data_IF_566166419581
#
_entry.id   IF_566166419581
#
_cell.length_a   1.000
_cell.length_b   1.000
_cell.length_c   1.000
_cell.angle_alpha   90.00
_cell.angle_beta   90.00
_cell.angle_gamma   90.00
#
_symmetry.space_group_name_H-M   'P 1'
#
loop_
_entity.id
_entity.type
_entity.pdbx_description
1 polymer ?
#
# COMPACT_ATOMS: atom_id res chain seq x y z
N UNK A 1 4.11 -1.77 27.85
CA UNK A 1 3.12 -1.97 26.48
C UNK A 1 2.61 -3.31 27.04
N UNK A 2 1.21 -3.93 28.02
CA UNK A 2 0.83 -4.80 28.74
C UNK A 2 0.55 -5.97 28.08
N UNK A 3 1.34 -6.46 26.75
CA UNK A 3 0.72 -7.90 26.06
C UNK A 3 1.16 -8.97 26.72
N UNK A 4 2.07 -9.41 27.65
CA UNK A 4 2.02 -10.26 28.37
C UNK A 4 1.03 -10.53 29.43
N UNK A 5 0.05 -9.55 30.66
CA UNK A 5 -0.77 -9.48 31.17
C UNK A 5 -2.08 -10.19 30.18
N UNK A 6 -2.34 -9.55 29.36
CA UNK A 6 -3.41 -9.76 28.44
C UNK A 6 -3.38 -11.08 27.72
N UNK A 7 -2.61 -11.75 27.47
CA UNK A 7 -1.89 -13.14 26.60
C UNK A 7 -2.37 -13.74 27.92
N UNK A 8 -1.96 -13.80 29.20
CA UNK A 8 -1.95 -14.82 30.66
C UNK A 8 -3.30 -14.78 30.67
N UNK A 9 -4.03 -14.15 30.27
CA UNK A 9 -5.71 -14.37 30.85
C UNK A 9 -6.64 -15.23 29.28
N UNK A 10 -5.90 -15.72 28.95
CA UNK A 10 -6.14 -16.05 27.59
C UNK A 10 -6.22 -17.70 27.70
N UNK A 11 -6.70 -18.49 26.86
CA UNK A 11 -6.78 -20.02 26.52
C UNK A 11 -5.46 -20.10 25.94
N UNK A 12 -4.67 -21.14 25.73
CA UNK A 12 -3.58 -21.81 25.30
C UNK A 12 -3.40 -21.62 23.57
N UNK A 13 -4.50 -21.90 23.31
CA UNK A 13 -4.66 -22.25 21.96
C UNK A 13 -4.51 -20.52 21.23
N UNK A 14 -4.68 -19.82 21.89
CA UNK A 14 -4.59 -18.44 20.98
C UNK A 14 -2.96 -17.62 21.34
N UNK A 15 -2.20 -18.48 21.72
CA UNK A 15 -1.33 -18.05 21.37
C UNK A 15 0.15 -18.95 20.23
N UNK A 16 -0.80 -18.99 19.62
CA UNK A 16 -0.31 -19.70 18.25
C UNK A 16 -0.65 -18.46 17.29
N UNK A 17 -1.34 -17.67 17.62
CA UNK A 17 -2.08 -16.53 16.60
C UNK A 17 -0.95 -15.07 17.36
N UNK A 18 -0.36 -15.12 18.33
CA UNK A 18 0.42 -14.10 18.50
C UNK A 18 2.01 -13.93 18.28
N UNK A 19 2.54 -13.43 17.70
CA UNK A 19 4.17 -13.49 17.57
C UNK A 19 4.60 -13.23 19.00
N UNK A 20 5.33 -14.76 19.38
CA UNK A 20 6.45 -14.27 20.43
C UNK A 20 5.68 -15.10 21.91
N UNK A 21 4.27 -15.50 21.75
CA UNK A 21 3.39 -15.86 22.69
C UNK A 21 3.87 -16.80 23.02
N UNK A 22 4.52 -18.19 22.41
CA UNK A 22 4.79 -19.55 22.47
C UNK A 22 6.21 -19.30 22.99
N UNK A 23 6.89 -18.11 22.74
CA UNK A 23 8.80 -18.25 23.22
C UNK A 23 8.77 -17.42 24.55
N UNK A 24 7.95 -16.82 24.65
CA UNK A 24 8.43 -15.83 26.11
C UNK A 24 8.76 -14.01 25.26
N UNK A 25 9.29 -14.20 24.15
CA UNK A 25 9.75 -12.88 23.11
C UNK A 25 9.13 -11.49 23.04
N UNK A 26 9.78 -11.18 23.43
CA UNK A 26 8.57 -9.50 23.55
C UNK A 26 8.01 -9.05 21.87
N UNK A 27 6.65 -8.72 21.89
CA UNK A 27 6.32 -7.92 20.70
C UNK A 27 7.16 -6.60 20.19
N UNK A 28 8.21 -6.27 20.98
CA UNK A 28 9.05 -4.57 20.60
C UNK A 28 10.30 -5.51 20.42
N UNK A 29 10.78 -6.87 20.82
CA UNK A 29 11.87 -7.56 20.37
C UNK A 29 12.31 -8.20 19.14
N UNK A 30 10.51 -8.76 18.89
CA UNK A 30 10.16 -9.20 17.47
C UNK A 30 10.45 -8.18 16.68
N UNK A 31 9.90 -7.10 16.73
CA UNK A 31 9.98 -5.89 16.00
C UNK A 31 11.15 -5.33 15.70
N UNK A 32 12.14 -5.30 16.30
CA UNK A 32 13.36 -5.35 16.18
C UNK A 32 14.36 -5.82 15.15
N UNK A 33 14.37 -7.60 15.25
CA UNK A 33 14.81 -8.02 14.43
C UNK A 33 14.04 -8.54 12.86
N UNK A 34 12.46 -8.18 13.25
CA UNK A 34 11.89 -8.79 11.92
C UNK A 34 11.89 -7.06 10.97
N UNK A 35 11.61 -5.77 11.74
CA UNK A 35 11.38 -4.83 11.39
C UNK A 35 9.83 -4.40 11.57
N UNK A 36 9.22 -3.55 11.52
CA UNK A 36 7.57 -3.27 11.48
C UNK A 36 7.11 -3.36 10.56
N UNK A 37 7.01 -3.48 9.17
CA UNK A 37 6.23 -3.71 8.11
C UNK A 37 6.12 -4.99 8.19
N UNK A 38 7.11 -5.92 8.43
CA UNK A 38 7.07 -7.63 8.05
C UNK A 38 6.09 -7.97 9.45
N UNK A 39 6.61 -7.30 10.19
CA UNK A 39 6.00 -7.77 12.02
C UNK A 39 4.41 -7.39 11.30
N UNK A 40 3.45 -6.51 11.34
CA UNK A 40 2.64 -6.01 10.65
C UNK A 40 1.45 -7.46 10.05
N UNK A 41 2.89 -7.46 8.86
CA UNK A 41 2.50 -8.73 8.01
C UNK A 41 2.30 -9.67 8.57
N UNK A 42 2.67 -10.12 9.56
CA UNK A 42 2.83 -11.52 10.57
C UNK A 42 1.63 -11.70 11.39
N UNK A 43 1.54 -10.62 11.70
CA UNK A 43 0.35 -10.56 12.52
C UNK A 43 -0.95 -10.19 11.50
N UNK A 44 -0.87 -9.58 11.03
CA UNK A 44 -2.18 -9.67 9.81
C UNK A 44 -2.39 -11.41 9.59
N UNK A 45 -1.44 -12.00 9.15
CA UNK A 45 -1.79 -13.36 8.40
C UNK A 45 -2.13 -14.61 9.38
N UNK A 46 -1.25 -14.18 10.99
CA UNK A 46 -1.74 -14.95 12.37
C UNK A 46 -3.41 -14.74 12.21
N UNK A 47 -3.77 -13.28 12.30
CA UNK A 47 -4.89 -12.78 12.77
C UNK A 47 -6.27 -13.98 11.34
N UNK A 48 -5.72 -14.02 10.36
CA UNK A 48 -6.72 -14.28 9.24
C UNK A 48 -6.54 -15.99 9.83
N UNK A 49 -5.69 -16.70 10.06
CA UNK A 49 -5.94 -17.83 10.67
C UNK A 49 -6.64 -18.35 11.71
N UNK A 50 -6.38 -17.11 12.56
CA UNK A 50 -7.22 -17.68 13.62
C UNK A 50 -8.90 -17.24 13.47
N UNK A 51 -9.16 -16.03 12.68
CA UNK A 51 -10.51 -16.26 11.99
C UNK A 51 -11.55 -17.42 11.64
N UNK A 52 -10.35 -18.00 10.75
CA UNK A 52 -10.94 -19.47 10.00
C UNK A 52 -10.48 -20.48 10.58
N UNK A 53 -9.97 -20.95 11.80
CA UNK A 53 -9.26 -21.69 12.55
C UNK A 53 -10.15 -22.14 14.09
N UNK A 54 -10.24 -20.43 14.28
CA UNK A 54 -10.80 -20.84 16.04
C UNK A 54 -12.05 -19.97 16.62
N UNK A 55 -12.50 -19.32 15.73
CA UNK A 55 -12.99 -17.59 15.97
C UNK A 55 -14.47 -18.37 15.57
N UNK A 56 -15.17 -18.43 17.11
CA UNK A 56 -16.46 -18.96 17.56
C UNK A 56 -17.44 -17.66 17.49
N UNK A 57 -17.10 -16.48 17.16
CA UNK A 57 -17.74 -14.97 17.49
C UNK A 57 -18.34 -15.05 18.63
N UNK A 58 -17.48 -15.02 19.51
CA UNK A 58 -17.90 -14.96 20.79
C UNK A 58 -17.08 -13.31 21.76
N UNK A 59 -17.49 -12.82 22.47
CA UNK A 59 -17.15 -11.88 23.42
C UNK A 59 -15.85 -11.95 23.12
N UNK A 60 -15.26 -12.72 23.40
CA UNK A 60 -13.28 -12.93 23.73
C UNK A 60 -12.71 -12.85 22.62
N UNK A 61 -13.02 -13.94 21.63
CA UNK A 61 -13.02 -13.48 20.24
C UNK A 61 -12.64 -12.38 19.64
N UNK A 62 -13.77 -11.71 20.05
CA UNK A 62 -14.05 -10.19 19.15
C UNK A 62 -13.00 -9.10 20.12
N UNK A 63 -12.75 -9.53 21.24
CA UNK A 63 -11.93 -8.60 21.78
C UNK A 63 -10.44 -9.01 21.79
N UNK A 64 -9.98 -10.10 21.51
CA UNK A 64 -8.73 -10.58 20.99
C UNK A 64 -8.62 -10.13 19.66
N UNK A 65 -9.40 -10.53 18.41
CA UNK A 65 -9.35 -9.71 17.03
C UNK A 65 -9.23 -8.14 17.35
N UNK A 66 -9.86 -7.69 17.66
CA UNK A 66 -9.76 -6.10 18.20
C UNK A 66 -8.31 -5.69 18.35
N UNK A 67 -7.80 -6.27 19.95
CA UNK A 67 -6.45 -6.20 20.43
C UNK A 67 -5.50 -6.66 19.35
N UNK A 68 -5.72 -7.65 18.75
CA UNK A 68 -4.65 -8.30 17.78
C UNK A 68 -4.31 -6.84 16.34
N UNK A 69 -5.92 -6.54 16.00
CA UNK A 69 -5.93 -5.37 15.39
C UNK A 69 -5.21 -4.27 15.68
N UNK A 70 -5.43 -3.58 16.84
CA UNK A 70 -4.51 -2.57 17.71
C UNK A 70 -3.35 -2.45 17.85
N UNK A 71 -2.70 -3.65 17.81
CA UNK A 71 -1.25 -3.93 17.83
C UNK A 71 -0.95 -3.60 16.04
N UNK A 72 -1.35 -4.03 15.40
CA UNK A 72 -0.92 -4.26 14.11
C UNK A 72 -0.91 -2.21 13.54
N UNK A 73 -1.72 -1.62 13.91
CA UNK A 73 -1.98 -0.46 13.74
C UNK A 73 -1.18 0.80 14.89
N UNK A 74 -1.07 0.37 15.79
CA UNK A 74 0.22 0.55 16.66
C UNK A 74 1.37 0.16 15.47
N UNK A 75 1.94 -0.75 15.35
CA UNK A 75 3.20 -1.21 14.43
C UNK A 75 3.07 -0.19 13.34
N UNK A 76 2.24 -0.41 12.16
CA UNK A 76 1.79 0.65 11.10
C UNK A 76 2.27 2.10 11.57
N UNK A 77 1.67 2.84 12.87
CA UNK A 77 1.94 4.30 13.16
C UNK A 77 3.28 4.41 13.64
N UNK A 78 3.70 3.35 14.27
CA UNK A 78 5.41 3.29 14.14
C UNK A 78 6.01 3.38 13.08
N UNK A 79 5.92 2.69 12.50
CA UNK A 79 6.48 2.73 11.09
C UNK A 79 6.39 4.06 10.52
N UNK A 80 5.40 4.92 10.54
CA UNK A 80 5.39 6.13 10.13
C UNK A 80 5.88 7.48 10.62
N UNK A 81 6.42 6.88 11.79
CA UNK A 81 7.38 7.84 12.96
C UNK A 81 8.59 7.59 12.35
N UNK A 82 9.03 8.81 12.10
CA UNK A 82 10.36 9.00 11.11
C UNK A 82 11.56 8.71 12.52
N UNK A 83 12.56 7.71 11.74
CA UNK A 83 13.66 7.93 13.60
C UNK A 83 14.48 9.19 13.50
N UNK A 84 14.81 9.99 14.54
CA UNK A 84 15.94 11.12 14.84
C UNK A 84 16.98 11.01 14.18
N UNK A 85 17.49 10.09 14.22
CA UNK A 85 19.22 9.83 13.72
C UNK A 85 19.15 8.24 12.98
N UNK A 86 19.36 8.29 11.36
CA UNK A 86 19.17 6.89 11.32
C UNK A 86 20.68 6.99 9.89
N UNK A 87 21.77 5.89 10.37
CA UNK A 87 22.86 5.88 9.73
C UNK A 87 22.71 4.34 8.92
N UNK A 88 22.87 4.92 7.30
CA UNK A 88 22.74 3.90 6.45
C UNK A 88 24.61 3.88 5.79
N UNK A 89 24.82 2.56 6.63
CA UNK A 89 26.48 2.37 5.98
C UNK A 89 27.46 3.62 6.07
N UNK A 90 27.76 4.62 6.78
CA UNK A 90 28.57 5.51 6.73
C UNK A 90 27.86 6.25 6.33
N UNK A 91 26.24 6.61 5.47
CA UNK A 91 25.86 7.87 4.89
C UNK A 91 24.64 8.39 6.16
N UNK A 92 24.56 9.74 5.37
CA UNK A 92 23.33 10.48 6.07
C UNK A 92 21.99 9.96 5.62
N UNK A 93 21.59 9.09 7.10
CA UNK A 93 19.83 8.28 6.49
C UNK A 93 18.69 9.06 7.01
N UNK A 94 18.68 10.16 7.75
CA UNK A 94 18.15 10.99 8.07
C UNK A 94 17.34 11.55 7.35
N UNK A 95 17.98 11.68 5.98
CA UNK A 95 17.35 12.21 5.05
C UNK A 95 16.49 11.52 3.37
N UNK A 96 16.70 9.86 3.63
CA UNK A 96 16.69 9.13 2.39
C UNK A 96 15.03 9.04 2.71
N UNK A 97 14.63 9.19 1.53
CA UNK A 97 13.13 8.19 1.31
C UNK A 97 12.77 6.70 1.04
N UNK A 98 12.26 5.77 1.74
CA UNK A 98 12.32 4.33 1.65
C UNK A 98 12.57 3.91 0.73
N UNK A 99 11.38 4.78 -0.52
CA UNK A 99 10.50 4.87 -1.45
C UNK A 99 10.62 5.97 -2.66
N UNK A 100 10.70 5.61 -3.92
CA UNK A 100 10.75 6.52 -5.23
C UNK A 100 9.59 7.67 -4.80
N UNK A 101 9.82 9.00 -4.87
CA UNK A 101 9.21 9.92 -4.99
C UNK A 101 7.81 9.95 -5.77
N UNK A 102 8.24 9.10 -6.89
CA UNK A 102 6.98 8.78 -7.94
C UNK A 102 6.31 7.64 -8.05
N UNK A 103 7.03 6.14 -7.61
CA UNK A 103 6.73 4.72 -7.57
C UNK A 103 7.26 4.20 -6.15
N UNK A 104 6.74 3.16 -5.92
CA UNK A 104 6.41 2.29 -4.91
C UNK A 104 8.40 1.46 -5.19
N UNK A 105 9.37 2.05 -5.97
CA UNK A 105 11.23 1.20 -6.38
C UNK A 105 11.81 1.93 -5.13
N UNK A 106 12.62 1.38 -4.36
CA UNK A 106 13.00 1.72 -3.45
C UNK A 106 13.81 3.33 -4.38
N UNK A 107 14.35 4.42 -3.12
CA UNK A 107 15.00 5.29 -3.75
C UNK A 107 16.34 4.80 -3.71
N UNK A 108 16.95 5.03 -4.97
CA UNK A 108 18.58 4.55 -5.38
C UNK A 108 19.59 4.50 -4.45
N UNK A 109 19.54 5.41 -2.91
CA UNK A 109 20.16 5.60 -1.86
C UNK A 109 19.96 4.22 -0.93
N UNK A 110 18.63 4.00 -0.86
CA UNK A 110 17.79 2.98 -0.23
C UNK A 110 18.32 1.74 -0.60
N UNK A 111 18.07 1.38 -1.88
CA UNK A 111 18.26 0.74 -2.72
C UNK A 111 20.08 -0.23 -2.53
N UNK A 112 20.74 0.73 -2.44
CA UNK A 112 22.28 0.68 -2.39
C UNK A 112 22.17 0.24 -1.00
N UNK A 113 21.70 0.97 -0.32
CA UNK A 113 21.80 0.52 1.17
C UNK A 113 21.50 -0.93 1.67
N UNK A 114 20.17 -1.27 0.92
CA UNK A 114 19.98 -3.05 1.33
C UNK A 114 20.69 -3.75 0.60
N UNK A 115 21.26 -3.72 -0.32
CA UNK A 115 22.16 -4.61 -1.28
C UNK A 115 23.64 -4.48 -0.71
N UNK A 116 23.50 -6.20 0.14
CA UNK A 116 24.53 -6.67 0.95
C UNK A 116 26.29 -6.75 -0.34
N UNK A 117 25.39 -6.74 -1.32
CA UNK A 117 26.85 -7.36 -2.37
C UNK A 117 27.58 -5.94 -2.71
N UNK A 118 26.66 -4.89 -2.50
CA UNK A 118 27.68 -3.64 -3.56
C UNK A 118 28.87 -3.12 -2.35
N UNK A 119 29.68 -3.22 -2.58
CA UNK A 119 31.45 -2.58 -2.27
C UNK A 119 31.43 -1.24 -2.42
N UNK A 120 31.50 -0.26 -1.87
CA UNK A 120 32.03 1.18 -2.64
C UNK A 120 33.31 0.92 -3.07
N UNK A 121 33.35 1.31 -4.50
CA UNK A 121 34.32 0.85 -5.68
C UNK A 121 35.08 2.45 -5.14
N UNK A 122 36.38 2.37 -5.26
CA UNK A 122 37.60 3.43 -4.85
C UNK A 122 37.23 4.51 -5.79
N UNK A 123 36.57 4.45 -7.35
CA UNK A 123 36.38 5.32 -8.14
C UNK A 123 35.31 5.89 -8.61
N UNK A 124 34.25 5.25 -8.04
CA UNK A 124 32.48 5.94 -8.28
C UNK A 124 32.06 6.80 -7.17
N UNK A 125 31.91 7.93 -8.20
CA UNK A 125 30.70 9.03 -7.72
C UNK A 125 29.26 8.45 -7.93
N UNK A 126 29.31 7.20 -7.30
CA UNK A 126 27.83 6.80 -7.29
C UNK A 126 26.78 7.83 -6.32
N UNK A 127 26.05 8.77 -8.00
CA UNK A 127 25.64 9.66 -7.28
C UNK A 127 23.92 8.88 -7.62
N UNK A 128 23.79 8.58 -6.23
CA UNK A 128 22.17 7.54 -5.54
C UNK A 128 21.40 8.80 -4.78
N UNK A 129 20.74 8.88 -5.78
CA UNK A 129 19.39 9.64 -5.34
C UNK A 129 18.85 9.25 -4.06
N UNK A 130 19.09 10.17 -2.86
CA UNK A 130 17.99 9.95 -2.14
C UNK A 130 16.69 9.80 -2.19
N UNK A 131 16.10 10.54 -3.13
CA UNK A 131 14.79 10.63 -3.68
C UNK A 131 13.98 9.82 -4.82
N UNK A 132 14.67 9.51 -5.60
CA UNK A 132 14.65 9.08 -7.02
C UNK A 132 14.97 7.36 -7.69
N UNK A 133 14.23 6.21 -7.70
CA UNK A 133 14.59 5.23 -8.04
C UNK A 133 15.86 5.70 -9.48
N UNK A 134 16.09 4.17 -10.26
CA UNK A 134 16.99 4.78 -11.08
C UNK A 134 16.07 5.22 -12.49
N UNK A 135 15.16 4.34 -12.60
CA UNK A 135 14.31 5.09 -13.76
C UNK A 135 13.34 6.65 -13.23
N UNK A 136 13.42 6.71 -12.61
CA UNK A 136 13.13 8.55 -12.25
C UNK A 136 14.01 9.22 -12.25
N UNK A 137 15.84 9.01 -12.10
CA UNK A 137 16.22 10.54 -12.16
C UNK A 137 16.37 11.03 -13.43
N UNK A 138 16.91 12.44 -12.43
CA UNK A 138 16.16 13.51 -13.05
C UNK A 138 17.13 13.48 -15.35
N UNK A 139 18.11 13.29 -14.92
CA UNK A 139 19.29 12.99 -16.02
C UNK A 139 19.49 11.29 -15.62
N UNK A 140 19.72 10.78 -17.15
CA UNK A 140 19.93 9.21 -17.28
C UNK A 140 21.79 9.36 -16.96
N UNK A 141 22.36 8.19 -16.86
CA UNK A 141 23.78 8.04 -17.02
C UNK A 141 24.59 8.70 -18.03
N UNK A 142 23.72 8.70 -19.31
CA UNK A 142 24.53 9.01 -20.11
C UNK A 142 24.14 10.65 -20.55
N UNK A 143 23.65 11.29 -19.29
CA UNK A 143 23.30 12.80 -19.37
C UNK A 143 22.57 13.72 -19.73
N UNK A 144 22.02 12.65 -20.39
CA UNK A 144 20.22 12.97 -21.34
C UNK A 144 19.65 13.32 -20.16
N UNK A 145 18.38 14.24 -20.24
CA UNK A 145 17.14 14.13 -19.65
C UNK A 145 16.15 12.76 -19.57
N UNK A 146 16.01 12.69 -18.41
CA UNK A 146 14.93 11.34 -18.39
C UNK A 146 13.71 11.82 -18.89
N UNK A 147 12.71 11.25 -19.70
CA UNK A 147 11.43 11.67 -20.05
C UNK A 147 10.50 11.47 -18.67
N UNK A 148 10.72 9.41 -18.28
CA UNK A 148 9.93 9.21 -17.18
C UNK A 148 9.97 9.96 -16.15
N UNK A 149 11.44 10.59 -15.80
CA UNK A 149 11.00 11.88 -14.74
C UNK A 149 10.01 12.95 -14.95
N UNK A 150 10.26 13.49 -15.79
CA UNK A 150 9.29 14.50 -16.39
C UNK A 150 7.85 14.41 -16.81
N UNK A 151 7.59 12.83 -16.90
CA UNK A 151 6.31 12.61 -17.10
C UNK A 151 5.77 12.59 -15.72
N UNK A 152 6.12 11.44 -14.45
CA UNK A 152 5.65 11.45 -13.43
C UNK A 152 5.69 12.66 -12.30
N UNK A 153 7.10 13.93 -12.41
CA UNK A 153 6.77 15.23 -12.44
C UNK A 153 5.50 15.80 -12.49
N UNK A 154 4.87 15.52 -13.74
CA UNK A 154 4.05 16.57 -14.31
C UNK A 154 2.69 15.81 -13.63
N UNK A 155 2.53 14.43 -13.58
CA UNK A 155 1.33 13.73 -12.56
C UNK A 155 1.70 13.88 -11.05
N UNK A 156 1.96 14.60 -10.53
CA UNK A 156 2.38 14.43 -9.21
C UNK A 156 1.40 14.08 -8.70
N UNK A 157 0.99 15.43 -8.73
CA UNK A 157 -1.07 16.06 -7.87
C UNK A 157 -1.19 14.76 -7.77
N UNK A 158 -1.99 14.19 -9.59
CA UNK A 158 -2.83 12.94 -9.33
C UNK A 158 -2.39 11.42 -8.64
N UNK A 159 -1.06 11.38 -8.70
CA UNK A 159 -0.58 10.36 -7.97
C UNK A 159 -0.53 10.58 -6.40
N UNK A 160 -0.29 11.25 -6.01
CA UNK A 160 -0.71 11.58 -4.66
C UNK A 160 -1.86 11.37 -3.99
N UNK A 161 -2.96 12.14 -4.48
CA UNK A 161 -4.35 11.83 -4.71
C UNK A 161 -4.63 10.09 -4.19
N UNK A 162 -4.39 9.50 -5.93
CA UNK A 162 -4.47 8.36 -6.16
C UNK A 162 -4.19 7.37 -4.41
N UNK A 163 -2.66 7.39 -4.42
CA UNK A 163 -1.88 6.80 -3.14
C UNK A 163 -2.72 7.49 -1.71
N UNK A 164 -3.25 8.70 -2.01
CA UNK A 164 -3.88 8.53 -0.38
C UNK A 164 -5.77 8.05 -0.19
N UNK A 165 -6.19 7.66 -1.56
CA UNK A 165 -7.32 7.31 -1.62
C UNK A 165 -7.08 5.59 -1.24
N UNK A 166 -5.67 5.08 -2.14
CA UNK A 166 -5.72 3.73 -1.82
C UNK A 166 -4.99 3.40 -0.04
N UNK A 167 -4.06 4.28 0.37
CA UNK A 167 -3.88 4.27 1.96
C UNK A 167 -4.88 4.10 2.88
N UNK A 168 -6.23 5.06 2.65
CA UNK A 168 -7.51 4.86 3.32
C UNK A 168 -8.43 4.06 3.61
N UNK A 169 -8.19 4.02 2.35
CA UNK A 169 -8.86 2.50 2.00
C UNK A 169 -8.67 0.79 2.25
N UNK A 170 -7.13 1.22 2.38
CA UNK A 170 -6.72 -0.66 2.83
C UNK A 170 -6.73 -0.34 4.32
N UNK A 171 -6.57 0.84 4.86
CA UNK A 171 -6.39 1.00 5.86
C UNK A 171 -7.58 0.44 6.84
N UNK A 172 -9.21 0.85 6.41
CA UNK A 172 -10.28 -0.18 6.58
C UNK A 172 -10.84 -0.43 5.64
N UNK A 173 -10.91 -1.75 5.46
CA UNK A 173 -11.47 -2.95 4.13
C UNK A 173 -12.60 -2.68 4.38
N UNK A 174 -13.36 -2.56 5.57
CA UNK A 174 -14.89 -3.13 5.60
C UNK A 174 -16.32 -2.05 4.96
N UNK A 175 -15.90 -0.97 4.91
CA UNK A 175 -16.19 0.22 4.67
C UNK A 175 -15.89 1.05 3.08
N UNK A 176 -16.28 1.54 2.43
CA UNK A 176 -16.20 2.73 1.37
C UNK A 176 -15.11 3.84 1.98
N UNK A 177 -14.19 4.10 1.79
CA UNK A 177 -13.68 5.42 2.67
C UNK A 177 -12.50 6.01 1.77
N UNK A 178 -12.29 6.35 0.89
CA UNK A 178 -11.75 6.48 -0.10
C UNK A 178 -11.56 7.91 -0.23
N UNK A 179 -12.86 8.77 0.40
CA UNK A 179 -12.85 10.16 0.92
C UNK A 179 -12.62 10.40 -0.51
N UNK A 180 -13.14 10.69 -1.70
CA UNK A 180 -12.96 11.45 -2.82
C UNK A 180 -14.11 12.22 -2.86
N UNK A 181 -15.16 12.64 -2.29
CA UNK A 181 -16.85 13.11 -2.15
C UNK A 181 -17.54 12.47 -3.52
N UNK A 182 -17.07 11.35 -4.10
CA UNK A 182 -18.26 10.30 -4.86
C UNK A 182 -18.51 9.30 -4.17
N UNK A 183 -19.33 9.15 -4.15
CA UNK A 183 -20.09 7.70 -3.57
C UNK A 183 -19.49 6.82 -4.35
N UNK A 184 -19.67 6.85 -5.64
CA UNK A 184 -19.09 5.52 -6.91
C UNK A 184 -17.97 5.31 -6.80
N UNK A 185 -16.68 6.65 -6.60
CA UNK A 185 -15.84 6.47 -6.61
C UNK A 185 -14.87 5.92 -5.97
N UNK A 186 -15.58 6.14 -4.53
CA UNK A 186 -15.16 5.90 -3.10
C UNK A 186 -15.77 3.61 -3.06
N UNK A 187 -16.62 3.72 -3.50
CA UNK A 187 -17.42 2.24 -4.01
C UNK A 187 -16.10 0.98 -4.60
N UNK A 188 -15.76 2.31 -5.91
CA UNK A 188 -14.82 1.87 -6.79
C UNK A 188 -13.44 1.13 -6.24
N UNK A 189 -12.72 1.87 -4.92
CA UNK A 189 -11.83 1.90 -4.38
C UNK A 189 -12.23 0.49 -3.71
N UNK A 190 -12.92 0.58 -2.89
CA UNK A 190 -13.56 -0.30 -1.90
C UNK A 190 -13.71 -1.65 -2.53
N UNK A 191 -14.63 -1.77 -3.35
CA UNK A 191 -14.54 -2.98 -4.22
C UNK A 191 -12.50 -3.28 -5.34
N UNK A 192 -12.26 -3.00 -5.45
CA UNK A 192 -10.98 -2.77 -6.16
C UNK A 192 -10.00 -3.17 -4.80
N UNK A 193 -9.61 -2.62 -3.01
CA UNK A 193 -9.00 -3.18 -3.04
C UNK A 193 -9.67 -4.80 -2.23
N UNK A 194 -10.93 -5.13 -2.16
CA UNK A 194 -11.37 -6.27 -1.60
C UNK A 194 -10.73 -7.44 -2.48
N UNK A 195 -10.81 -7.54 -3.83
CA UNK A 195 -10.04 -8.55 -5.04
C UNK A 195 -8.72 -8.29 -4.93
N UNK A 196 -8.22 -7.58 -3.75
CA UNK A 196 -6.81 -7.62 -3.97
C UNK A 196 -5.93 -7.88 -2.50
N UNK A 197 -5.05 -8.70 -2.16
CA UNK A 197 -4.27 -9.09 -0.91
C UNK A 197 -3.41 -8.34 0.27
N UNK A 198 -3.35 -6.66 -0.73
CA UNK A 198 -2.73 -5.79 -0.94
C UNK A 198 -2.94 -5.05 0.70
N UNK A 199 -1.77 -5.25 1.64
CA UNK A 199 -2.01 -4.77 3.06
C UNK A 199 -1.20 -3.44 3.38
N UNK A 200 -2.11 -2.45 4.60
CA UNK A 200 -1.24 -0.96 4.83
C UNK A 200 0.30 -1.19 4.65
N UNK A 201 0.76 -2.35 4.78
CA UNK A 201 2.12 -2.38 5.43
C UNK A 201 2.81 -2.46 4.07
N UNK A 202 1.95 -3.16 2.98
CA UNK A 202 2.76 -3.17 1.46
C UNK A 202 2.80 -2.01 0.55
N UNK A 203 3.54 -0.63 1.53
CA UNK A 203 3.76 0.68 1.04
C UNK A 203 4.12 1.02 -0.65
N UNK A 204 5.25 0.16 -0.38
CA UNK A 204 5.75 -0.05 -1.67
C UNK A 204 4.69 -0.05 -3.09
N UNK A 205 3.88 -1.37 -2.98
CA UNK A 205 2.73 -1.72 -3.87
C UNK A 205 1.70 -0.77 -4.37
N UNK A 206 1.37 -0.26 -2.96
CA UNK A 206 0.40 0.71 -2.29
C UNK A 206 0.55 2.06 -3.90
N UNK A 207 2.16 2.27 -3.52
CA UNK A 207 2.61 3.10 -4.38
C UNK A 207 2.51 3.12 -6.14
N UNK A 208 3.00 1.80 -6.41
CA UNK A 208 3.21 0.67 -7.27
C UNK A 208 1.54 0.95 -8.33
N UNK A 209 0.37 0.29 -7.64
CA UNK A 209 -0.59 0.61 -7.83
C UNK A 209 -1.56 2.03 -8.24
N UNK A 210 -0.97 3.35 -7.06
CA UNK A 210 -1.48 4.73 -7.71
C UNK A 210 -0.55 5.08 -8.67
N UNK A 211 0.79 4.77 -8.94
CA UNK A 211 1.20 5.23 -10.45
C UNK A 211 0.52 4.24 -11.83
N UNK A 212 0.32 3.50 -11.49
CA UNK A 212 -0.25 2.31 -12.12
C UNK A 212 -1.23 3.21 -12.68
N UNK A 213 -2.70 3.37 -11.80
CA UNK A 213 -3.83 4.30 -12.38
C UNK A 213 -3.72 5.55 -12.57
N UNK A 214 -2.47 6.18 -12.67
CA UNK A 214 -2.33 7.39 -13.41
C UNK A 214 -1.72 7.64 -14.21
N UNK A 215 -0.85 6.32 -14.67
CA UNK A 215 0.10 6.21 -15.76
C UNK A 215 -1.32 5.67 -16.81
N UNK A 216 -1.56 4.47 -16.54
CA UNK A 216 -3.03 4.52 -17.22
C UNK A 216 -4.44 5.72 -17.90
N UNK A 217 -4.54 6.53 -17.19
CA UNK A 217 -5.23 7.72 -17.43
C UNK A 217 -6.50 7.29 -16.65
N UNK A 218 -6.32 6.87 -15.64
CA UNK A 218 -8.02 6.17 -14.85
C UNK A 218 -8.24 7.35 -13.88
N UNK A 219 -9.03 8.19 -14.90
CA UNK A 219 -9.98 9.33 -13.85
C UNK A 219 -11.34 8.58 -13.48
N UNK A 220 -11.74 9.45 -12.50
CA UNK A 220 -12.81 9.19 -11.81
C UNK A 220 -13.87 9.24 -12.41
N UNK A 221 -14.37 9.40 -13.71
CA UNK A 221 -15.19 9.53 -14.70
C UNK A 221 -15.17 7.95 -15.15
N UNK A 222 -14.39 7.64 -15.54
CA UNK A 222 -13.55 6.14 -15.79
C UNK A 222 -14.11 4.75 -14.47
N UNK A 223 -13.40 5.48 -13.35
CA UNK A 223 -13.67 4.74 -12.06
C UNK A 223 -15.12 4.25 -11.72
N UNK A 224 -16.26 5.38 -12.12
CA UNK A 224 -17.38 5.53 -11.98
C UNK A 224 -18.47 4.63 -12.75
N UNK A 225 -18.14 4.82 -14.31
CA UNK A 225 -18.32 3.60 -14.97
C UNK A 225 -17.87 2.01 -15.11
N UNK A 226 -16.91 1.94 -14.43
CA UNK A 226 -16.27 0.39 -14.06
C UNK A 226 -17.43 0.25 -12.89
N UNK A 227 -17.24 1.16 -11.79
CA UNK A 227 -18.44 0.27 -10.72
C UNK A 227 -19.97 0.01 -11.21
N UNK A 228 -20.39 0.80 -12.12
CA UNK A 228 -21.89 0.68 -12.34
C UNK A 228 -21.49 -0.23 -13.45
N UNK A 229 -20.72 -1.06 -14.07
CA UNK A 229 -20.61 -2.17 -15.16
C UNK A 229 -20.25 -3.14 -14.21
N UNK A 230 -19.69 -2.99 -13.40
CA UNK A 230 -19.84 -3.87 -12.57
C UNK A 230 -21.25 -4.44 -11.55
N UNK A 231 -21.99 -3.50 -11.70
CA UNK A 231 -23.59 -3.73 -10.95
C UNK A 231 -24.28 -4.16 -11.92
N UNK A 232 -23.54 -4.27 -13.11
CA UNK A 232 -24.76 -5.14 -13.71
C UNK A 232 -25.15 -4.22 -15.51
N UNK A 233 -24.94 -2.66 -14.85
CA UNK A 233 -25.71 -1.50 -15.72
C UNK A 233 -24.73 -2.10 -16.96
N UNK A 234 -25.24 -1.93 -18.29
CA UNK A 234 -25.56 -1.71 -19.51
C UNK A 234 -25.08 0.31 -20.10
N UNK A 235 -24.81 0.19 -20.90
CA UNK A 235 -23.89 1.47 -21.99
C UNK A 235 -25.23 2.40 -21.53
N UNK A 236 -26.00 2.04 -21.79
CA UNK A 236 -27.35 3.23 -21.42
C UNK A 236 -27.61 3.56 -20.19
N UNK A 237 -28.01 2.81 -19.43
CA UNK A 237 -27.90 2.89 -18.03
C UNK A 237 -26.84 3.78 -17.66
N UNK A 238 -26.05 3.49 -17.58
CA UNK A 238 -24.28 4.05 -17.46
C UNK A 238 -24.69 5.28 -17.48
N UNK A 239 -24.88 5.58 -18.87
CA UNK A 239 -25.11 6.90 -19.35
C UNK A 239 -26.25 8.15 -18.70
N UNK A 240 -27.67 7.27 -18.87
CA UNK A 240 -29.05 8.13 -18.16
C UNK A 240 -27.94 8.06 -16.88
N UNK A 241 -27.40 7.34 -15.93
CA UNK A 241 -27.41 7.42 -14.27
C UNK A 241 -25.94 8.60 -14.04
N UNK A 242 -25.18 8.79 -15.19
CA UNK A 242 -24.23 9.78 -14.92
C UNK A 242 -24.32 10.61 -15.59
N UNK A 243 -25.92 10.67 -16.52
CA UNK A 243 -26.40 12.69 -16.86
C UNK A 243 -25.44 12.50 -17.94
N UNK A 244 -24.77 11.73 -19.11
CA UNK A 244 -24.05 11.70 -20.03
C UNK A 244 -24.25 11.00 -21.50
N UNK A 245 -23.59 11.35 -22.53
CA UNK A 245 -23.96 10.68 -23.82
C UNK A 245 -23.69 9.39 -24.22
N UNK A 246 -23.94 8.36 -23.86
CA UNK A 246 -24.11 7.12 -24.40
C UNK A 246 -22.47 6.85 -25.17
N UNK A 247 -22.53 7.45 -26.39
CA UNK A 247 -21.09 7.52 -26.45
C UNK A 247 -19.95 7.80 -26.35
N UNK A 248 -20.00 8.62 -25.21
CA UNK A 248 -18.88 9.64 -23.92
C UNK A 248 -18.49 7.51 -23.36
N UNK A 249 -19.75 7.29 -22.86
CA UNK A 249 -19.24 5.82 -22.24
C UNK A 249 -18.69 5.01 -22.95
N UNK A 250 -18.94 4.28 -23.86
CA UNK A 250 -18.68 3.47 -25.07
C UNK A 250 -17.03 4.07 -25.46
N UNK A 251 -16.66 5.15 -25.55
CA UNK A 251 -15.33 5.79 -26.25
C UNK A 251 -14.53 5.37 -24.62
N UNK A 252 -14.83 5.77 -23.27
CA UNK A 252 -14.36 5.85 -22.23
C UNK A 252 -14.13 3.97 -21.62
N UNK A 253 -15.09 3.61 -21.74
CA UNK A 253 -15.30 2.17 -22.08
C UNK A 253 -13.71 1.61 -23.37
N UNK A 254 -13.86 1.86 -24.26
CA UNK A 254 -12.85 1.39 -25.37
C UNK A 254 -11.66 1.79 -24.62
N UNK A 255 -11.29 2.59 -23.94
CA UNK A 255 -9.68 3.30 -23.96
C UNK A 255 -9.45 2.44 -22.77
N UNK A 256 -10.10 1.60 -21.64
CA UNK A 256 -10.10 1.16 -20.49
C UNK A 256 -9.17 -0.38 -21.22
N UNK A 257 -9.77 -0.66 -22.28
CA UNK A 257 -8.81 -1.97 -23.10
C UNK A 257 -7.48 -1.88 -23.01
N UNK A 258 -6.71 -0.64 -22.91
CA UNK A 258 -5.20 -0.31 -22.90
C UNK A 258 -4.94 -0.83 -21.06
N UNK A 259 -5.74 -0.58 -20.34
CA UNK A 259 -5.56 -0.31 -18.80
C UNK A 259 -5.63 -2.34 -18.32
N UNK A 260 -4.32 -1.91 -17.61
CA UNK A 260 -3.69 -3.11 -16.73
C UNK A 260 -5.09 -3.90 -15.99
N UNK A 261 -5.22 -5.06 -16.46
CA UNK A 261 -6.37 -5.98 -15.70
C UNK A 261 -6.69 -6.09 -14.18
N UNK A 262 -5.85 -5.76 -13.75
CA UNK A 262 -5.36 -5.25 -12.62
C UNK A 262 -6.33 -3.97 -11.55
N UNK A 263 -6.42 -3.45 -12.81
CA UNK A 263 -7.35 -1.96 -12.34
C UNK A 263 -8.85 -1.98 -13.08
N UNK A 264 -9.24 -3.21 -13.39
CA UNK A 264 -10.09 -3.65 -13.74
C UNK A 264 -11.27 -4.67 -12.97
N UNK A 265 -12.41 -4.55 -12.14
CA UNK A 265 -13.25 -4.68 -11.77
C UNK A 265 -13.59 -6.06 -12.70
N UNK A 266 -13.12 -7.14 -12.09
CA UNK A 266 -13.61 -8.58 -12.69
C UNK A 266 -15.10 -8.84 -11.98
N UNK A 267 -16.62 -9.08 -12.82
CA UNK A 267 -17.28 -9.60 -12.35
C UNK A 267 -17.70 -11.14 -12.19
#
# INVERSE_FOLDING_TARGET
MHQRPYMTTLPARYSSFVPGAGTGTDFSEIIRLVGLDAMVRLQRELLRRFIKTVDQHDSRDRCFIATIESLADLACSCACKRPKKATMRGLNGTRSRSFCRFCGKPAGLKSFADDVSQVRGNDDNLRLSTKYCTDHQPQLPSGASNLAYRRAKRSVAQFDMELGRLNRQCANRGTPQAASGDPLVDRYFHQYLLSQTVQPADKGELRNQARLMVDSKLSDRKKQMLILQWDGLNQSEIAQKLSIKRQAVSKALKSLVACPKLLLLEG
#
